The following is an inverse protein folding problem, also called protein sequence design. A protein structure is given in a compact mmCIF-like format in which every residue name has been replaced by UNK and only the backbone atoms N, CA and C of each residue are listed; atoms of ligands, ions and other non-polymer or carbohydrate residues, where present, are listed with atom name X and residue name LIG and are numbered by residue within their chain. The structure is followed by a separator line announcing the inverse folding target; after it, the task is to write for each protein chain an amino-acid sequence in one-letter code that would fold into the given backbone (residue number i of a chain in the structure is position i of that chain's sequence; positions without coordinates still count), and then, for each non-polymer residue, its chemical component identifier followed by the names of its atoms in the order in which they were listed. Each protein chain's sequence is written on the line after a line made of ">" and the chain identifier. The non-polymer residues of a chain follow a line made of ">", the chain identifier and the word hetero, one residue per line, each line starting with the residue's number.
data_IF_320429591133
#
_entry.id   IF_320429591133
#
_cell.length_a   1.000
_cell.length_b   1.000
_cell.length_c   1.000
_cell.angle_alpha   90.00
_cell.angle_beta   90.00
_cell.angle_gamma   90.00
#
_symmetry.space_group_name_H-M   'P 1'
#
loop_
_entity.id
_entity.type
_entity.pdbx_description
1 polymer ?
#
# COMPACT_ATOMS: atom_id res chain seq x y z
N UNK A 1 13.60 1.71 -10.80
CA UNK A 1 14.45 2.14 -9.21
C UNK A 1 13.52 2.94 -8.89
N UNK A 2 12.38 2.84 -8.06
CA UNK A 2 11.94 3.90 -7.06
C UNK A 2 12.92 4.47 -6.39
N UNK A 3 12.54 6.03 -6.33
CA UNK A 3 13.60 6.85 -5.66
C UNK A 3 12.58 7.71 -4.80
N UNK A 4 11.59 7.59 -4.79
CA UNK A 4 11.28 7.82 -3.52
C UNK A 4 9.30 8.59 -3.49
N UNK A 5 8.91 8.21 -2.04
CA UNK A 5 7.30 8.28 -1.83
C UNK A 5 7.37 9.46 -1.32
N UNK A 6 6.36 10.33 -1.81
CA UNK A 6 5.85 11.69 -1.41
C UNK A 6 4.33 11.89 -1.24
N UNK A 7 3.78 12.07 -0.12
CA UNK A 7 2.79 12.00 0.77
C UNK A 7 2.44 13.30 0.04
N UNK A 8 1.40 13.54 -0.84
CA UNK A 8 0.78 15.61 -1.34
C UNK A 8 -0.44 15.69 -0.47
N UNK A 9 -1.79 14.89 -0.44
CA UNK A 9 -3.09 15.91 0.20
C UNK A 9 -3.49 15.28 1.20
N UNK A 10 -4.71 15.80 1.51
CA UNK A 10 -5.81 15.39 2.26
C UNK A 10 -4.86 14.78 3.75
N UNK A 11 -4.24 15.12 4.44
CA UNK A 11 -3.89 14.43 6.20
C UNK A 11 -4.73 14.84 6.82
N UNK A 12 -5.86 13.05 7.44
CA UNK A 12 -6.61 13.13 8.60
C UNK A 12 -6.13 12.27 9.63
N UNK A 13 -6.16 12.70 10.35
CA UNK A 13 -5.88 11.77 11.53
C UNK A 13 -7.28 10.90 12.19
N UNK A 14 -7.17 9.42 11.81
CA UNK A 14 -8.06 8.03 12.58
C UNK A 14 -7.58 7.41 13.50
N UNK A 15 -8.34 7.12 14.26
CA UNK A 15 -8.01 5.83 15.35
C UNK A 15 -8.49 4.69 13.77
N UNK A 16 -8.18 3.62 14.55
CA UNK A 16 -8.28 1.98 13.71
C UNK A 16 -9.40 1.89 13.72
N UNK A 17 -10.74 1.77 14.67
CA UNK A 17 -12.13 1.63 14.38
C UNK A 17 -12.47 2.69 13.78
N UNK A 18 -12.25 3.87 13.55
CA UNK A 18 -13.14 5.07 12.52
C UNK A 18 -12.78 4.32 11.15
N UNK A 19 -11.95 4.15 10.92
CA UNK A 19 -11.04 4.21 9.88
C UNK A 19 -11.61 2.59 9.10
N UNK A 20 -12.39 1.72 10.06
CA UNK A 20 -12.41 0.54 9.90
C UNK A 20 -14.01 1.14 9.42
N UNK A 21 -14.43 1.70 10.46
CA UNK A 21 -15.91 2.14 10.19
C UNK A 21 -16.38 2.53 8.75
N UNK A 22 -15.04 3.47 8.40
CA UNK A 22 -15.29 4.50 7.11
C UNK A 22 -14.89 3.54 6.05
N UNK A 23 -14.14 2.97 5.84
CA UNK A 23 -14.23 1.80 4.76
C UNK A 23 -14.78 0.82 4.85
N UNK A 24 -15.96 0.53 5.52
CA UNK A 24 -16.93 -0.71 5.70
C UNK A 24 -15.74 -1.90 5.69
N UNK A 25 -15.02 -2.33 6.87
CA UNK A 25 -13.83 -3.09 6.59
C UNK A 25 -13.59 -3.62 7.93
N UNK A 26 -14.73 -4.27 9.27
CA UNK A 26 -14.67 -4.22 10.42
C UNK A 26 -13.64 -5.25 10.97
N UNK A 27 -12.51 -5.73 9.79
CA UNK A 27 -11.87 -6.67 9.66
C UNK A 27 -10.48 -6.28 9.67
N UNK A 28 -9.94 -4.50 9.63
CA UNK A 28 -8.94 -3.71 9.24
C UNK A 28 -8.40 -4.02 10.76
N UNK A 29 -8.95 -3.90 11.84
CA UNK A 29 -8.18 -3.67 12.75
C UNK A 29 -6.85 -5.12 12.75
N UNK A 30 -8.03 -6.13 12.86
CA UNK A 30 -7.02 -7.80 12.94
C UNK A 30 -6.19 -7.55 11.49
N UNK A 31 -6.44 -7.40 10.39
CA UNK A 31 -5.44 -7.38 9.08
C UNK A 31 -4.24 -6.55 9.45
N UNK A 32 -4.31 -5.52 9.82
CA UNK A 32 -2.94 -4.71 10.28
C UNK A 32 -2.54 -4.70 11.30
N UNK A 33 -3.15 -5.53 12.15
CA UNK A 33 -2.47 -6.06 13.38
C UNK A 33 -1.38 -7.22 12.82
N UNK A 34 -1.66 -7.66 12.08
CA UNK A 34 -1.30 -9.24 12.00
C UNK A 34 -0.15 -8.66 10.52
N UNK A 35 -0.47 -7.36 9.83
CA UNK A 35 0.93 -6.68 9.34
C UNK A 35 1.59 -6.44 9.59
N UNK A 36 1.03 -5.46 10.93
CA UNK A 36 2.70 -4.88 11.88
C UNK A 36 3.22 -5.66 12.17
N UNK A 37 2.73 -6.73 12.83
CA UNK A 37 3.56 -8.32 13.04
C UNK A 37 4.57 -8.42 12.38
N UNK A 38 3.78 -8.99 11.51
CA UNK A 38 4.75 -9.62 10.14
C UNK A 38 6.27 -8.68 9.51
N UNK A 39 5.84 -7.24 10.01
CA UNK A 39 6.72 -6.41 9.94
C UNK A 39 8.10 -5.90 10.92
N UNK A 40 7.41 -6.56 11.82
CA UNK A 40 8.40 -6.21 13.24
C UNK A 40 9.13 -7.97 13.44
N UNK A 41 8.65 -8.99 13.08
CA UNK A 41 9.16 -9.87 13.66
C UNK A 41 9.02 -10.96 11.96
N UNK A 42 10.19 -10.22 10.86
CA UNK A 42 10.17 -11.09 10.16
C UNK A 42 10.71 -12.54 9.58
N UNK A 43 11.24 -13.09 10.92
CA UNK A 43 11.67 -14.32 10.92
C UNK A 43 10.86 -15.48 11.72
N UNK A 44 9.67 -15.16 12.36
CA UNK A 44 9.09 -15.84 12.70
C UNK A 44 7.65 -16.89 12.02
N UNK A 45 7.59 -18.05 11.68
CA UNK A 45 6.63 -18.93 11.02
C UNK A 45 5.15 -18.07 11.48
N UNK A 46 4.85 -17.08 10.62
CA UNK A 46 3.78 -16.38 11.01
C UNK A 46 2.12 -17.24 11.49
N UNK A 47 2.48 -18.69 10.47
CA UNK A 47 0.88 -19.47 10.73
C UNK A 47 0.42 -19.96 12.40
N UNK A 48 1.49 -19.72 13.36
CA UNK A 48 1.04 -20.75 14.70
C UNK A 48 0.80 -19.04 15.45
N UNK A 49 0.42 -17.89 15.44
CA UNK A 49 0.66 -17.39 16.50
C UNK A 49 -0.68 -16.44 16.74
N UNK A 50 -1.14 -17.31 17.61
CA UNK A 50 -2.35 -16.92 18.94
C UNK A 50 -2.63 -14.88 18.23
N UNK A 51 -3.56 -14.29 17.81
CA UNK A 51 -4.11 -13.04 17.97
C UNK A 51 -4.00 -12.89 19.16
N UNK A 52 -4.27 -13.42 19.97
CA UNK A 52 -4.31 -13.06 21.62
C UNK A 52 -3.00 -12.55 22.31
N UNK A 53 -1.88 -12.46 21.92
CA UNK A 53 -0.10 -12.38 21.91
C UNK A 53 0.22 -10.71 21.80
N UNK A 54 -0.06 -10.71 20.88
CA UNK A 54 0.02 -9.27 20.50
C UNK A 54 -0.43 -8.35 20.86
N UNK A 55 0.23 -7.39 21.26
CA UNK A 55 -0.77 -6.12 22.18
C UNK A 55 -1.43 -5.55 21.17
N UNK A 56 -2.95 -5.06 21.55
CA UNK A 56 -3.55 -4.51 20.53
C UNK A 56 -3.52 -2.88 20.10
N UNK A 57 -3.25 -2.40 18.85
CA UNK A 57 -2.60 -1.36 18.58
C UNK A 57 -4.01 -0.39 18.07
N UNK A 58 -4.20 0.21 19.36
CA UNK A 58 -4.98 1.47 19.30
C UNK A 58 -5.21 3.01 19.15
N UNK A 59 -3.83 3.27 18.03
CA UNK A 59 -2.91 4.28 17.81
C UNK A 59 -3.55 4.50 16.80
N UNK A 60 -3.18 5.78 16.77
CA UNK A 60 -3.75 6.97 15.60
C UNK A 60 -3.28 6.59 14.61
N UNK A 61 -3.39 6.80 13.20
CA UNK A 61 -3.14 6.48 12.03
C UNK A 61 -3.15 7.65 11.26
N UNK A 62 -2.10 8.34 10.88
CA UNK A 62 -2.20 9.52 9.40
C UNK A 62 -2.18 9.02 8.25
N UNK A 63 -3.81 9.40 7.75
CA UNK A 63 -4.59 8.42 6.28
C UNK A 63 -4.73 9.82 5.24
N UNK A 64 -4.12 9.29 4.16
CA UNK A 64 -4.30 10.28 3.26
C UNK A 64 -4.84 9.68 1.59
N UNK A 65 -5.04 10.72 1.14
CA UNK A 65 -5.99 9.81 -0.13
C UNK A 65 -5.31 10.20 -1.39
N UNK A 66 -4.21 10.54 -1.54
CA UNK A 66 -3.11 10.25 -2.43
C UNK A 66 -1.80 10.02 -2.54
N UNK A 67 -0.71 9.79 -3.00
CA UNK A 67 0.79 9.28 -2.78
C UNK A 67 1.23 9.62 -4.38
N UNK A 68 2.57 10.11 -4.38
CA UNK A 68 3.23 10.20 -5.50
C UNK A 68 4.32 9.27 -5.44
N UNK A 69 4.77 8.37 -6.67
CA UNK A 69 5.48 7.63 -6.86
C UNK A 69 6.75 8.31 -7.61
N UNK A 70 7.89 8.22 -7.35
CA UNK A 70 8.99 8.76 -8.30
C UNK A 70 9.92 7.67 -8.78
N UNK A 71 9.82 7.09 -9.82
CA UNK A 71 10.64 6.23 -10.37
C UNK A 71 11.22 6.67 -11.59
N UNK A 72 12.49 6.21 -11.90
CA UNK A 72 13.20 6.15 -13.48
C UNK A 72 12.68 4.95 -14.45
N UNK A 73 12.19 5.55 -15.33
CA UNK A 73 11.29 4.83 -16.61
C UNK A 73 12.46 4.91 -17.78
N UNK A 74 13.39 3.76 -17.50
CA UNK A 74 14.56 3.40 -18.60
C UNK A 74 13.98 3.98 -20.42
N UNK A 75 12.36 3.37 -20.55
CA UNK A 75 11.77 3.36 -21.76
C UNK A 75 11.26 4.87 -21.95
N UNK A 76 11.07 5.83 -21.15
CA UNK A 76 10.51 6.94 -21.25
C UNK A 76 11.14 8.20 -21.13
N UNK A 77 11.40 8.70 -22.37
CA UNK A 77 12.78 10.06 -22.86
C UNK A 77 11.67 11.21 -21.68
N UNK A 78 10.71 11.05 -21.23
CA UNK A 78 9.90 12.23 -20.42
C UNK A 78 10.52 12.70 -18.91
N UNK A 79 11.82 13.96 -19.01
CA UNK A 79 12.27 14.47 -18.25
C UNK A 79 13.13 14.49 -17.95
N UNK A 80 14.17 15.39 -17.34
CA UNK A 80 15.16 15.51 -16.95
C UNK A 80 16.05 13.66 -16.24
N UNK A 81 16.74 13.15 -17.08
CA UNK A 81 17.43 12.18 -17.19
C UNK A 81 16.21 11.14 -16.42
N UNK A 82 15.06 10.89 -17.49
CA UNK A 82 14.16 10.00 -17.37
C UNK A 82 13.57 9.41 -16.38
N UNK A 83 13.54 10.85 -15.01
CA UNK A 83 12.59 10.62 -14.05
C UNK A 83 11.40 10.81 -14.45
N UNK A 84 10.09 9.91 -13.66
CA UNK A 84 8.95 9.73 -13.78
C UNK A 84 8.07 10.40 -12.28
N UNK A 85 6.85 10.49 -12.55
CA UNK A 85 5.99 10.82 -11.47
C UNK A 85 4.82 10.61 -11.02
N UNK A 86 4.12 9.52 -10.68
CA UNK A 86 3.19 9.14 -11.34
C UNK A 86 2.11 8.88 -9.67
N UNK A 87 0.91 10.09 -10.00
CA UNK A 87 0.15 9.82 -8.70
C UNK A 87 -0.70 9.08 -8.63
N UNK A 88 -1.00 8.15 -7.65
CA UNK A 88 -1.98 7.23 -7.18
C UNK A 88 -2.95 7.84 -6.12
N UNK A 89 -4.35 7.90 -6.82
CA UNK A 89 -5.01 8.06 -5.97
C UNK A 89 -6.10 7.06 -5.07
N UNK A 90 -6.77 7.59 -3.85
CA UNK A 90 -7.61 6.64 -2.93
C UNK A 90 -8.17 7.83 -2.37
N UNK A 91 -8.90 8.22 -3.18
CA UNK A 91 -9.82 9.57 -2.86
C UNK A 91 -11.74 9.09 -2.62
N UNK A 92 -12.12 9.08 -0.83
CA UNK A 92 -13.19 8.58 -1.38
C UNK A 92 -14.50 9.43 -1.53
N UNK A 93 -14.01 10.35 -1.65
CA UNK A 93 -14.49 12.32 -2.56
C UNK A 93 -13.59 13.06 -3.06
N UNK A 94 -14.05 12.82 -4.59
CA UNK A 94 -12.78 13.12 -5.48
C UNK A 94 -13.88 14.54 -6.43
N UNK A 95 -13.54 15.73 -6.22
CA UNK A 95 -14.52 16.66 -6.74
C UNK A 95 -16.27 16.99 -6.20
N UNK A 96 -16.25 16.34 -5.36
CA UNK A 96 -17.59 16.47 -4.70
C UNK A 96 -18.56 15.51 -5.49
N UNK A 97 -18.34 14.73 -5.97
CA UNK A 97 -18.93 13.68 -7.34
C UNK A 97 -19.12 12.62 -6.64
N UNK A 98 -17.62 11.82 -6.76
CA UNK A 98 -17.76 10.64 -6.18
C UNK A 98 -16.64 10.13 -5.78
N UNK A 99 -16.57 8.60 -5.13
CA UNK A 99 -14.79 8.05 -4.94
C UNK A 99 -14.16 8.03 -6.09
N UNK A 100 -13.09 8.51 -5.61
CA UNK A 100 -11.83 7.87 -7.03
C UNK A 100 -10.46 6.98 -6.26
N UNK A 101 -10.23 5.61 -6.93
CA UNK A 101 -9.32 5.02 -6.32
C UNK A 101 -8.62 4.70 -7.76
N UNK A 102 -7.53 4.46 -7.16
CA UNK A 102 -6.26 3.86 -8.48
C UNK A 102 -6.38 2.54 -8.21
N UNK A 103 -6.38 1.26 -9.38
CA UNK A 103 -5.96 0.24 -9.18
C UNK A 103 -4.69 -0.29 -8.82
N UNK A 104 -4.43 -1.53 -8.57
CA UNK A 104 -3.11 -2.03 -8.36
C UNK A 104 -3.05 -3.44 -8.49
N UNK A 105 -2.15 -4.06 -9.35
CA UNK A 105 -2.40 -5.96 -9.60
C UNK A 105 -1.52 -6.43 -8.49
N UNK A 106 -1.72 -6.92 -7.74
CA UNK A 106 -1.65 -7.92 -6.10
C UNK A 106 -1.52 -9.56 -7.14
N UNK A 107 -0.32 -10.08 -6.59
CA UNK A 107 -0.10 -11.25 -6.92
C UNK A 107 -1.03 -12.38 -6.31
N UNK A 108 -1.83 -13.45 -6.40
CA UNK A 108 -2.45 -14.21 -5.80
C UNK A 108 -2.24 -15.83 -6.52
N UNK A 109 -1.41 -16.12 -7.63
CA UNK A 109 -0.80 -17.05 -7.52
C UNK A 109 0.68 -16.86 -7.84
N UNK A 110 2.09 -17.16 -7.47
CA UNK A 110 3.05 -16.86 -7.84
C UNK A 110 3.56 -17.82 -8.70
N UNK A 111 3.14 -18.85 -8.28
CA UNK A 111 2.86 -20.52 -9.75
C UNK A 111 2.32 -19.86 -10.76
N UNK A 112 1.58 -18.87 -11.22
CA UNK A 112 1.00 -18.64 -12.81
C UNK A 112 2.23 -17.91 -13.22
N UNK A 113 1.93 -17.88 -14.71
CA UNK A 113 2.32 -16.88 -15.72
C UNK A 113 2.13 -15.82 -15.59
N UNK A 114 2.85 -14.72 -15.99
CA UNK A 114 2.58 -13.56 -16.32
C UNK A 114 1.21 -13.03 -15.45
N UNK A 115 0.09 -12.40 -16.46
CA UNK A 115 -0.64 -11.71 -16.01
C UNK A 115 -1.72 -12.92 -15.01
N UNK A 116 -1.75 -14.11 -15.46
CA UNK A 116 -2.81 -15.41 -14.68
C UNK A 116 -2.36 -15.65 -13.20
N UNK A 117 -1.13 -14.80 -13.06
CA UNK A 117 -1.01 -15.08 -11.33
C UNK A 117 -1.68 -13.67 -10.88
N UNK A 118 -2.35 -12.59 -11.51
CA UNK A 118 -2.38 -10.94 -10.92
C UNK A 118 -3.92 -11.22 -10.76
N UNK A 119 -4.44 -10.08 -9.76
CA UNK A 119 -5.66 -10.02 -9.48
C UNK A 119 -5.97 -8.17 -9.70
N UNK A 120 -6.69 -7.86 -9.43
CA UNK A 120 -6.94 -6.64 -9.36
C UNK A 120 -7.73 -6.09 -8.67
N UNK A 121 -6.69 -4.97 -7.20
CA UNK A 121 -7.41 -4.67 -6.13
C UNK A 121 -7.45 -2.74 -6.40
N UNK A 122 -8.59 -2.48 -5.57
CA UNK A 122 -8.62 -1.06 -5.70
C UNK A 122 -7.91 -0.19 -4.29
N UNK A 123 -6.86 0.81 -4.47
CA UNK A 123 -6.76 1.18 -3.25
C UNK A 123 -7.78 1.87 -2.83
N UNK A 124 -8.23 1.32 -1.75
CA UNK A 124 -8.98 2.10 -1.02
C UNK A 124 -8.39 3.45 0.09
N UNK A 125 -7.44 3.20 0.76
CA UNK A 125 -6.31 4.62 1.70
C UNK A 125 -5.29 3.94 1.27
N UNK A 126 -4.38 5.37 1.93
CA UNK A 126 -2.77 5.60 2.53
C UNK A 126 -3.01 5.36 3.82
N UNK A 127 -2.03 5.07 4.53
CA UNK A 127 -1.90 5.24 6.08
C UNK A 127 -0.31 5.43 6.59
N UNK A 128 0.04 6.15 7.27
CA UNK A 128 1.09 5.72 8.31
C UNK A 128 1.08 6.22 9.83
N UNK A 129 1.20 5.10 10.12
CA UNK A 129 1.41 4.79 11.80
C UNK A 129 2.80 5.20 12.48
N UNK A 130 2.66 5.63 13.58
CA UNK A 130 4.07 6.55 14.06
C UNK A 130 4.57 5.20 15.25
N UNK A 131 4.80 4.08 14.80
CA UNK A 131 4.78 2.80 15.94
C UNK A 131 6.68 3.05 14.76
N UNK A 132 7.67 3.23 15.52
CA UNK A 132 9.04 3.08 15.03
C UNK A 132 9.35 2.22 14.06
N UNK A 133 9.66 2.24 12.97
CA UNK A 133 9.92 1.57 11.73
C UNK A 133 8.64 0.94 11.28
N UNK A 134 7.91 1.75 10.39
CA UNK A 134 6.87 1.11 8.83
C UNK A 134 7.25 2.13 8.18
N UNK A 135 8.45 2.06 7.05
CA UNK A 135 8.38 2.80 5.61
C UNK A 135 8.14 1.59 4.66
N UNK A 136 6.70 1.78 4.27
CA UNK A 136 6.40 1.05 3.11
C UNK A 136 7.43 -0.14 2.81
N UNK A 137 6.80 -1.21 2.83
CA UNK A 137 7.02 -2.37 2.34
C UNK A 137 6.02 -2.98 1.15
N UNK A 138 4.81 -2.49 1.19
CA UNK A 138 4.00 -2.67 0.06
C UNK A 138 4.24 -2.24 -1.43
N UNK A 139 5.45 -1.35 -1.73
CA UNK A 139 5.60 -1.64 -3.20
C UNK A 139 6.96 -2.08 -3.24
N UNK A 140 8.12 -2.74 -2.79
CA UNK A 140 8.47 -3.53 -2.78
C UNK A 140 8.59 -5.05 -4.21
N UNK A 141 6.98 -4.91 -3.75
CA UNK A 141 6.56 -6.43 -4.82
C UNK A 141 6.01 -5.40 -6.46
N UNK A 142 5.16 -4.04 -6.48
CA UNK A 142 5.39 -3.40 -7.60
C UNK A 142 6.44 -2.84 -8.84
N UNK A 143 7.56 -3.03 -7.88
CA UNK A 143 9.00 -2.79 -8.39
C UNK A 143 9.20 -4.64 -9.32
N UNK A 144 9.28 -5.43 -8.55
CA UNK A 144 9.02 -6.66 -8.69
C UNK A 144 8.31 -7.50 -10.61
N UNK A 145 7.32 -6.58 -10.79
CA UNK A 145 6.23 -7.08 -11.66
C UNK A 145 7.10 -6.29 -12.65
N UNK A 146 7.07 -4.76 -12.62
CA UNK A 146 8.00 -4.04 -13.75
C UNK A 146 9.32 -4.62 -14.13
N UNK A 147 10.51 -5.31 -13.13
CA UNK A 147 11.70 -6.02 -13.50
C UNK A 147 11.15 -7.49 -14.20
N UNK A 148 10.12 -8.20 -13.92
CA UNK A 148 9.66 -9.43 -14.78
C UNK A 148 9.32 -9.40 -16.14
N UNK A 149 8.66 -7.91 -16.43
CA UNK A 149 7.94 -7.94 -17.86
C UNK A 149 9.16 -7.16 -18.74
N UNK A 150 10.58 -6.91 -18.14
CA UNK A 150 11.06 -6.46 -19.25
C UNK A 150 12.55 -7.40 -19.50
N UNK A 151 12.29 -8.80 -18.45
CA UNK A 151 12.88 -10.09 -19.70
C UNK A 151 11.97 -11.04 -20.72
N UNK A 152 11.03 -10.51 -20.91
CA UNK A 152 10.19 -11.17 -22.51
C UNK A 152 10.25 -10.42 -23.44
#
# INVERSE_FOLDING_TARGET
>A
MLTGLNILEHKRTRTVGTLAAELCLPQLPNILHHFLYSQLFPTDDLDDIALNECPPYDGSMCVYNSLCSTFFALSNLCGLYGMCHEYIHSCPMWRNEGPRFNCVFVVTNPEAEGMCGLDIAHILCFFRSSIKALCIRALSYVGLIAWGMAQM
#
